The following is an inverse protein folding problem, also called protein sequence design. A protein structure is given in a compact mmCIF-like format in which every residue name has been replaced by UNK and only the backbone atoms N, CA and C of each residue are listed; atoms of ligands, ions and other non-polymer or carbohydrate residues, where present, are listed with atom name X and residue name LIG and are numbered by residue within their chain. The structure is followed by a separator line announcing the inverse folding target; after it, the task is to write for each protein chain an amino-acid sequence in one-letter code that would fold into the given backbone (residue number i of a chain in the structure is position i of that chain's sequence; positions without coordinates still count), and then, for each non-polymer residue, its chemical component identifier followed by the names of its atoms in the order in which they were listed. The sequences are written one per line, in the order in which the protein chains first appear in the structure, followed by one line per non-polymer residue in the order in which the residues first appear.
data_IF_518266778053
#
_entry.id   IF_518266778053
#
_cell.length_a   1.000
_cell.length_b   1.000
_cell.length_c   1.000
_cell.angle_alpha   90.00
_cell.angle_beta   90.00
_cell.angle_gamma   90.00
#
_symmetry.space_group_name_H-M   'P 1'
#
loop_
_entity.id
_entity.type
_entity.pdbx_description
1 polymer ?
#
# COMPACT_ATOMS: atom_id res chain seq x y z
N UNK A 1 21.42 4.81 -14.92
CA UNK A 1 20.82 3.78 -13.69
C UNK A 1 19.99 2.53 -14.67
N UNK A 2 18.61 3.03 -15.42
CA UNK A 2 17.64 2.01 -16.14
C UNK A 2 18.98 1.35 -16.80
N UNK A 3 19.58 0.99 -17.55
CA UNK A 3 20.60 0.47 -18.45
C UNK A 3 21.28 -0.49 -17.10
N UNK A 4 21.90 -0.44 -15.58
CA UNK A 4 22.48 -1.64 -15.23
C UNK A 4 21.52 -2.03 -14.20
N UNK A 5 20.34 -1.90 -13.73
CA UNK A 5 18.83 -2.61 -13.23
C UNK A 5 18.06 -2.86 -13.97
N UNK A 6 18.17 -4.05 -14.66
CA UNK A 6 16.76 -4.55 -15.10
C UNK A 6 15.80 -5.11 -14.23
N UNK A 7 13.99 -5.31 -14.03
CA UNK A 7 13.62 -5.86 -13.82
C UNK A 7 13.36 -6.90 -14.19
N UNK A 8 13.41 -8.20 -13.27
CA UNK A 8 13.49 -9.83 -13.67
C UNK A 8 12.19 -10.52 -13.14
N UNK A 9 11.49 -9.52 -12.35
CA UNK A 9 9.79 -10.23 -12.82
C UNK A 9 9.39 -9.64 -11.34
N UNK A 10 7.45 -9.85 -11.05
CA UNK A 10 7.04 -9.24 -10.16
C UNK A 10 7.59 -10.33 -8.91
N UNK A 11 7.93 -9.96 -8.18
CA UNK A 11 7.82 -10.52 -6.72
C UNK A 11 6.57 -11.09 -6.13
N UNK A 12 6.46 -12.25 -6.53
CA UNK A 12 4.88 -12.86 -6.18
C UNK A 12 4.37 -13.37 -5.02
N UNK A 13 5.25 -13.69 -4.49
CA UNK A 13 5.29 -14.42 -3.08
C UNK A 13 6.91 -14.26 -2.11
N UNK A 14 6.60 -13.95 -0.93
CA UNK A 14 7.75 -14.58 0.02
C UNK A 14 7.67 -15.58 1.12
N UNK A 15 8.19 -16.79 1.35
CA UNK A 15 7.93 -17.65 1.90
C UNK A 15 6.03 -18.05 1.87
N UNK A 16 5.48 -17.79 2.83
CA UNK A 16 4.22 -18.44 2.84
C UNK A 16 3.03 -17.25 2.23
N UNK A 17 3.96 -16.18 2.68
CA UNK A 17 3.42 -14.57 2.33
C UNK A 17 2.57 -14.73 0.66
N UNK A 18 1.39 -14.54 0.11
CA UNK A 18 1.14 -14.41 -1.22
C UNK A 18 1.13 -13.44 -1.57
N UNK A 19 1.30 -12.48 -2.51
CA UNK A 19 1.49 -11.16 -2.77
C UNK A 19 0.29 -11.20 -4.39
N UNK A 20 0.51 -12.02 -5.12
CA UNK A 20 -0.08 -12.04 -6.86
C UNK A 20 0.03 -13.57 -7.04
N UNK A 21 0.56 -14.55 -6.26
CA UNK A 21 0.84 -15.88 -7.29
C UNK A 21 -0.88 -16.84 -7.00
N UNK A 22 -1.55 -16.92 -5.93
CA UNK A 22 -2.49 -17.21 -6.53
C UNK A 22 -3.43 -16.58 -7.51
N UNK A 23 -3.13 -15.52 -7.76
CA UNK A 23 -4.16 -14.68 -8.76
C UNK A 23 -3.80 -14.63 -10.61
N UNK A 24 -2.56 -15.01 -10.36
CA UNK A 24 -1.35 -15.37 -11.56
C UNK A 24 -2.15 -16.93 -11.75
N UNK A 25 -2.23 -17.33 -11.02
CA UNK A 25 -2.51 -19.28 -11.12
C UNK A 25 -3.83 -19.15 -11.47
N UNK A 26 -5.16 -18.26 -10.78
CA UNK A 26 -6.35 -18.66 -11.03
C UNK A 26 -6.37 -17.91 -12.78
N UNK A 27 -5.69 -16.78 -12.71
CA UNK A 27 -6.11 -15.85 -14.08
C UNK A 27 -5.39 -17.10 -15.50
N UNK A 28 -4.29 -17.28 -14.64
CA UNK A 28 -4.07 -18.80 -15.93
C UNK A 28 -4.02 -20.04 -16.27
N UNK A 29 -4.96 -20.14 -15.38
CA UNK A 29 -5.63 -21.64 -15.04
C UNK A 29 -7.31 -21.14 -15.53
N UNK A 30 -7.57 -20.43 -16.04
CA UNK A 30 -9.16 -19.80 -16.62
C UNK A 30 -9.37 -20.52 -17.81
N UNK A 31 -10.43 -20.84 -18.04
CA UNK A 31 -11.34 -21.28 -19.60
C UNK A 31 -10.99 -20.30 -20.78
N UNK A 32 -10.94 -19.34 -20.63
CA UNK A 32 -10.25 -17.75 -21.16
C UNK A 32 -9.21 -17.98 -21.71
N UNK A 33 -8.25 -18.10 -20.51
CA UNK A 33 -6.42 -18.24 -20.55
C UNK A 33 -6.39 -19.75 -21.82
N UNK A 34 -6.98 -20.74 -21.24
CA UNK A 34 -6.52 -22.12 -22.21
C UNK A 34 -7.30 -21.94 -23.52
N UNK A 35 -8.14 -21.18 -24.00
CA UNK A 35 -8.90 -21.15 -25.35
C UNK A 35 -7.99 -19.52 -26.26
N UNK A 36 -7.21 -19.09 -25.78
CA UNK A 36 -6.30 -18.11 -26.00
C UNK A 36 -6.75 -16.48 -25.95
N UNK A 37 -8.21 -16.82 -25.30
CA UNK A 37 -9.16 -15.72 -25.34
C UNK A 37 -8.84 -14.65 -24.53
N UNK A 38 -7.99 -15.01 -23.08
CA UNK A 38 -7.30 -14.08 -22.20
C UNK A 38 -5.96 -14.13 -22.35
N UNK A 39 -5.06 -13.27 -22.38
CA UNK A 39 -3.79 -12.86 -22.69
C UNK A 39 -3.51 -12.20 -20.99
N UNK A 40 -2.74 -12.92 -20.28
CA UNK A 40 -2.70 -12.32 -19.00
C UNK A 40 -0.47 -12.28 -18.97
N UNK A 41 -0.71 -10.56 -18.78
CA UNK A 41 0.86 -9.73 -18.79
C UNK A 41 1.20 -9.68 -17.59
N UNK A 42 2.48 -9.63 -17.07
CA UNK A 42 2.85 -9.53 -16.00
C UNK A 42 3.95 -8.09 -16.45
N UNK A 43 3.57 -6.89 -15.97
CA UNK A 43 4.02 -5.59 -16.23
C UNK A 43 5.45 -5.38 -14.66
N UNK A 44 6.62 -5.65 -14.71
CA UNK A 44 7.17 -4.83 -13.83
C UNK A 44 8.24 -4.09 -14.08
N UNK A 45 8.20 -3.45 -13.23
CA UNK A 45 9.27 -1.76 -13.14
C UNK A 45 10.15 -1.29 -11.83
N UNK A 46 10.94 -1.11 -12.28
CA UNK A 46 11.90 -0.53 -11.40
C UNK A 46 11.24 0.88 -10.75
N UNK A 47 10.31 0.70 -9.33
CA UNK A 47 9.68 1.59 -8.51
C UNK A 47 10.27 2.49 -8.39
N UNK A 48 12.27 2.70 -8.09
CA UNK A 48 12.51 3.13 -7.71
C UNK A 48 13.05 4.34 -8.14
N UNK A 49 12.70 4.58 -9.27
CA UNK A 49 12.61 5.65 -10.88
C UNK A 49 11.33 6.86 -10.58
N UNK A 50 11.81 7.96 -11.52
CA UNK A 50 10.67 9.34 -11.34
C UNK A 50 9.47 8.58 -11.38
N UNK A 51 8.40 8.50 -10.86
CA UNK A 51 7.02 8.39 -11.37
C UNK A 51 6.41 8.75 -12.74
N UNK A 52 7.38 9.75 -13.14
CA UNK A 52 6.47 10.28 -14.33
C UNK A 52 7.38 9.32 -15.32
N UNK A 53 8.70 8.89 -15.21
CA UNK A 53 9.35 7.63 -16.19
C UNK A 53 8.19 6.80 -16.18
N UNK A 54 7.96 6.27 -14.83
CA UNK A 54 7.36 5.19 -15.22
C UNK A 54 6.02 5.07 -15.58
N UNK A 55 5.51 6.39 -15.57
CA UNK A 55 3.82 6.05 -16.29
C UNK A 55 4.32 6.01 -17.74
N UNK A 56 5.23 6.68 -18.20
CA UNK A 56 5.51 6.96 -19.72
C UNK A 56 5.72 5.20 -20.09
N UNK A 57 6.58 4.94 -19.45
CA UNK A 57 7.16 3.20 -19.70
C UNK A 57 6.05 2.60 -19.98
N UNK A 58 4.92 2.56 -18.78
CA UNK A 58 3.59 1.87 -18.54
C UNK A 58 2.76 2.20 -20.32
N UNK A 59 2.48 3.15 -20.66
CA UNK A 59 2.14 4.19 -21.79
C UNK A 59 2.85 3.11 -22.96
N UNK A 60 4.18 3.08 -23.05
CA UNK A 60 4.80 2.37 -24.30
C UNK A 60 4.90 1.12 -24.01
N UNK A 61 4.31 0.42 -23.07
CA UNK A 61 4.29 -1.08 -23.03
C UNK A 61 2.96 -1.23 -23.29
N UNK A 62 2.26 -0.64 -22.87
CA UNK A 62 0.37 -1.00 -23.34
C UNK A 62 0.25 -0.43 -24.79
N UNK A 63 0.49 0.43 -25.13
CA UNK A 63 0.88 0.77 -26.73
C UNK A 63 1.65 -0.64 -27.53
N UNK A 64 2.28 -1.73 -26.97
CA UNK A 64 2.84 -2.65 -28.01
C UNK A 64 1.83 -3.82 -27.99
N UNK A 65 0.40 -3.81 -26.83
CA UNK A 65 -0.37 -4.90 -26.73
C UNK A 65 -1.13 -5.09 -27.93
N UNK A 66 -1.54 -6.20 -28.35
CA UNK A 66 -2.48 -6.60 -29.07
C UNK A 66 -3.42 -5.91 -29.51
N UNK A 67 -3.98 -5.74 -28.24
CA UNK A 67 -5.79 -5.24 -27.84
C UNK A 67 -5.50 -3.54 -28.37
N UNK A 68 -3.97 -3.00 -28.50
CA UNK A 68 -4.09 -1.68 -28.61
C UNK A 68 -3.54 -1.00 -30.05
N UNK A 69 -3.20 -2.25 -30.90
CA UNK A 69 -2.73 -1.79 -32.46
C UNK A 69 -3.84 -1.37 -33.03
N UNK A 70 -3.57 -0.57 -34.03
CA UNK A 70 -4.55 0.40 -35.14
C UNK A 70 -5.69 -0.04 -35.51
N UNK A 71 -5.30 -1.71 -36.04
CA UNK A 71 -6.83 -2.48 -36.57
C UNK A 71 -7.28 -2.89 -35.46
N UNK A 72 -7.09 -3.08 -33.81
CA UNK A 72 -8.05 -3.54 -33.24
C UNK A 72 -9.58 -2.75 -33.23
N UNK A 73 -10.21 -3.52 -33.66
CA UNK A 73 -11.86 -2.36 -33.16
C UNK A 73 -11.80 -2.31 -32.05
N UNK A 74 -12.64 -0.84 -31.94
CA UNK A 74 -12.66 0.36 -30.61
C UNK A 74 -13.69 -0.11 -29.51
N UNK A 75 -14.60 -1.28 -29.73
CA UNK A 75 -14.96 -2.15 -28.86
C UNK A 75 -14.36 -3.22 -28.44
N UNK A 76 -12.89 -3.86 -28.93
CA UNK A 76 -12.01 -4.80 -28.60
C UNK A 76 -10.92 -3.94 -27.90
N UNK A 77 -11.25 -2.41 -28.10
CA UNK A 77 -9.41 -1.87 -27.81
C UNK A 77 -9.44 -1.80 -26.28
N UNK A 78 -7.86 -1.60 -25.96
CA UNK A 78 -7.88 -1.54 -24.54
C UNK A 78 -7.20 -2.53 -23.63
N UNK A 79 -6.48 -2.68 -22.56
CA UNK A 79 -5.84 -3.60 -21.64
C UNK A 79 -7.32 -3.22 -20.19
N UNK A 80 -7.41 -4.35 -19.52
CA UNK A 80 -7.50 -4.54 -18.21
C UNK A 80 -6.43 -4.23 -17.67
N UNK A 81 -6.45 -3.36 -16.88
CA UNK A 81 -5.20 -2.73 -15.75
C UNK A 81 -5.55 -3.57 -14.15
N UNK A 82 -4.47 -4.15 -13.89
CA UNK A 82 -4.62 -4.54 -12.26
C UNK A 82 -3.65 -4.16 -11.77
N UNK A 83 -3.90 -2.76 -10.72
CA UNK A 83 -2.54 -2.08 -10.04
C UNK A 83 -2.80 -1.64 -8.77
N UNK A 84 -1.37 -2.36 -8.27
CA UNK A 84 -1.42 -2.67 -6.41
C UNK A 84 -0.44 -1.20 -5.78
N UNK A 85 -1.34 -0.88 -5.00
CA UNK A 85 -0.28 0.12 -4.21
C UNK A 85 0.25 1.25 -5.24
N UNK A 86 1.46 1.88 -4.92
CA UNK A 86 2.03 2.54 -5.34
C UNK A 86 2.07 2.61 -7.56
N UNK A 87 1.54 0.56 -7.47
CA UNK A 87 1.45 0.69 -9.14
C UNK A 87 -0.07 1.98 -9.74
N UNK A 88 -1.00 1.55 -8.76
CA UNK A 88 -2.06 2.84 -9.07
C UNK A 88 -1.61 4.32 -9.52
N UNK A 89 -1.08 5.06 -8.38
CA UNK A 89 -0.34 6.00 -9.38
C UNK A 89 -0.43 6.33 -10.19
N UNK A 90 0.95 5.16 -10.66
CA UNK A 90 1.28 5.30 -12.25
C UNK A 90 0.63 4.99 -12.97
N UNK A 91 -0.51 4.22 -13.06
CA UNK A 91 -1.18 3.87 -13.93
C UNK A 91 -2.51 4.92 -13.97
N UNK A 92 -2.88 5.82 -13.16
CA UNK A 92 -3.73 6.98 -12.53
C UNK A 92 -2.92 7.78 -13.54
N UNK A 93 -2.26 8.04 -13.83
CA UNK A 93 -1.15 9.27 -14.21
C UNK A 93 -1.71 8.63 -16.20
N UNK A 94 -0.91 7.41 -15.94
CA UNK A 94 -1.28 6.42 -17.22
C UNK A 94 -2.31 6.75 -18.40
N UNK A 95 -3.57 7.06 -17.26
CA UNK A 95 -4.67 6.96 -17.38
C UNK A 95 -5.68 8.60 -17.96
N UNK A 96 -4.56 9.33 -17.31
CA UNK A 96 -4.74 11.03 -17.37
C UNK A 96 -3.67 11.57 -19.09
N UNK A 97 -2.88 10.59 -19.46
CA UNK A 97 -2.11 10.88 -20.73
C UNK A 97 -2.86 9.69 -21.89
N UNK A 98 -2.87 8.48 -21.90
CA UNK A 98 -3.80 8.00 -22.90
C UNK A 98 -5.26 6.80 -22.13
N UNK A 99 -5.90 7.68 -22.19
CA UNK A 99 -7.28 6.65 -21.82
C UNK A 99 -8.25 5.83 -22.65
N UNK A 100 -7.16 5.37 -23.85
CA UNK A 100 -7.16 4.87 -24.74
C UNK A 100 -6.92 3.56 -24.51
N UNK A 101 -5.82 3.20 -24.00
CA UNK A 101 -4.82 2.41 -24.05
C UNK A 101 -6.02 1.30 -23.05
N UNK A 102 -6.59 1.99 -21.98
CA UNK A 102 -7.42 0.88 -20.96
C UNK A 102 -9.03 0.92 -21.14
N UNK A 103 -9.35 -0.66 -21.35
CA UNK A 103 -10.43 -1.07 -21.51
C UNK A 103 -11.10 -0.96 -19.94
N UNK A 104 -10.51 -1.04 -18.72
CA UNK A 104 -10.80 -1.23 -17.54
C UNK A 104 -9.63 -0.91 -16.87
N UNK A 105 -9.67 -0.34 -15.39
CA UNK A 105 -8.71 -0.37 -14.17
C UNK A 105 -9.53 -1.13 -12.81
N UNK A 106 -8.85 -1.83 -12.02
CA UNK A 106 -8.88 -2.15 -10.79
C UNK A 106 -7.87 -1.80 -10.20
N UNK A 107 -8.07 -0.95 -8.52
CA UNK A 107 -7.14 -0.50 -8.07
C UNK A 107 -7.22 -1.19 -6.82
N UNK A 108 -5.74 -1.87 -6.16
CA UNK A 108 -5.80 -2.46 -5.21
C UNK A 108 -5.33 -1.81 -3.73
N UNK A 109 -5.74 -1.30 -3.02
CA UNK A 109 -5.11 -0.93 -2.06
C UNK A 109 -3.93 0.66 -2.36
N UNK A 110 -4.97 1.53 -3.73
CA UNK A 110 -3.93 2.44 -4.17
C UNK A 110 -3.87 3.99 -3.40
N UNK A 111 -2.88 4.34 -2.52
CA UNK A 111 -2.96 5.26 -1.69
C UNK A 111 -2.87 6.79 -2.76
N UNK A 112 -3.65 7.43 -2.19
CA UNK A 112 -4.10 9.20 -2.61
C UNK A 112 -3.20 9.59 -1.67
N UNK A 113 -2.86 9.22 -0.52
CA UNK A 113 -1.92 9.96 0.78
C UNK A 113 -1.54 8.75 1.90
N UNK A 114 -0.25 8.24 1.98
CA UNK A 114 0.21 7.76 2.51
C UNK A 114 1.58 8.28 3.62
N UNK A 115 1.43 8.62 4.88
CA UNK A 115 2.09 8.73 5.86
C UNK A 115 3.35 7.61 6.41
N UNK A 116 3.02 6.45 6.47
CA UNK A 116 3.91 5.60 6.74
C UNK A 116 5.93 5.64 6.09
N UNK A 117 5.35 6.23 4.72
CA UNK A 117 7.05 6.42 4.56
C UNK A 117 7.56 7.21 5.03
N UNK A 118 7.04 7.96 5.73
CA UNK A 118 8.00 9.04 6.62
C UNK A 118 8.92 8.26 7.85
N UNK A 119 8.53 6.92 8.13
CA UNK A 119 9.29 5.97 9.18
C UNK A 119 10.57 5.63 8.40
N UNK A 120 10.52 5.09 7.16
CA UNK A 120 11.57 4.45 6.15
C UNK A 120 12.20 5.90 5.89
N UNK A 121 12.21 6.88 5.61
CA UNK A 121 12.93 7.94 5.44
C UNK A 121 13.37 8.77 6.56
N UNK A 122 12.99 8.19 7.68
CA UNK A 122 13.62 8.95 8.72
C UNK A 122 14.68 7.89 9.17
N UNK A 123 14.26 6.48 9.62
CA UNK A 123 14.91 5.74 10.35
C UNK A 123 15.33 4.36 9.71
N UNK A 124 14.73 4.29 8.45
CA UNK A 124 15.36 2.62 7.96
C UNK A 124 13.78 2.08 7.75
N UNK A 125 13.95 1.00 7.16
CA UNK A 125 13.66 0.12 7.00
C UNK A 125 13.93 -1.45 7.28
N UNK A 126 13.32 -2.45 7.82
CA UNK A 126 14.11 -3.83 7.79
C UNK A 126 13.49 -4.29 6.81
N UNK A 127 14.14 -4.85 6.03
CA UNK A 127 13.46 -6.01 4.83
C UNK A 127 14.06 -7.91 5.25
N UNK A 128 12.64 -7.95 5.91
CA UNK A 128 13.06 -9.84 6.32
C UNK A 128 14.04 -9.41 7.58
N UNK A 129 14.90 -9.92 8.00
CA UNK A 129 15.68 -9.51 8.71
C UNK A 129 16.92 -8.74 9.22
N UNK A 130 16.70 -7.73 7.46
CA UNK A 130 18.25 -7.20 7.46
C UNK A 130 17.77 -5.61 7.75
N UNK A 131 18.41 -4.59 8.64
CA UNK A 131 18.47 -3.49 8.70
C UNK A 131 19.52 -2.87 7.67
N UNK A 132 20.22 -3.41 6.90
CA UNK A 132 21.38 -2.71 6.10
C UNK A 132 20.65 -2.55 4.70
N UNK A 133 19.42 -2.99 4.02
CA UNK A 133 18.63 -2.93 2.91
C UNK A 133 18.00 -1.61 2.52
N UNK A 134 17.27 -1.86 3.36
CA UNK A 134 16.33 -0.34 2.92
C UNK A 134 16.45 0.69 4.12
N UNK A 135 18.11 1.57 3.96
CA UNK A 135 18.81 2.46 4.89
C UNK A 135 17.32 3.89 4.72
N UNK A 136 17.71 4.30 5.85
CA UNK A 136 17.04 5.81 5.35
C UNK A 136 17.76 6.61 4.21
N UNK A 137 18.69 6.55 4.16
CA UNK A 137 19.74 7.07 2.77
C UNK A 137 18.76 6.33 1.34
N UNK A 138 18.78 4.80 1.62
CA UNK A 138 18.46 4.09 0.37
C UNK A 138 16.60 4.65 0.21
N UNK A 139 16.09 4.65 1.06
CA UNK A 139 14.77 5.34 1.13
C UNK A 139 14.59 6.52 0.05
N UNK A 140 15.45 7.92 0.71
CA UNK A 140 15.86 8.71 0.08
C UNK A 140 16.07 9.20 -0.90
N UNK A 141 16.73 8.01 -1.37
CA UNK A 141 17.13 7.81 -3.02
C UNK A 141 15.71 6.99 -3.51
N UNK A 142 14.98 6.97 -3.40
CA UNK A 142 13.92 6.09 -4.03
C UNK A 142 12.94 6.82 -4.56
N UNK A 143 12.67 7.55 -5.78
CA UNK A 143 11.92 8.73 -6.01
C UNK A 143 10.27 8.48 -5.66
N UNK A 144 9.77 7.67 -5.81
CA UNK A 144 8.09 7.35 -5.78
C UNK A 144 8.00 7.04 -4.35
N UNK A 145 8.56 7.16 -3.46
CA UNK A 145 8.61 7.16 -2.15
C UNK A 145 8.12 8.44 -1.60
N UNK A 146 8.70 9.41 -2.15
CA UNK A 146 8.26 11.13 -1.92
C UNK A 146 6.49 11.27 -2.89
N UNK A 147 6.22 10.28 -3.46
CA UNK A 147 4.60 10.72 -4.29
C UNK A 147 3.79 9.88 -3.16
N UNK A 148 4.18 9.46 -2.42
CA UNK A 148 3.44 8.53 -1.41
C UNK A 148 2.99 10.06 -0.01
N UNK A 149 3.37 10.75 -0.11
CA UNK A 149 3.28 12.09 0.55
C UNK A 149 2.48 12.65 0.16
N UNK A 150 1.44 13.59 1.48
CA UNK A 150 0.18 14.29 0.99
C UNK A 150 0.43 15.78 1.18
N UNK A 151 -0.54 15.95 -0.36
CA UNK A 151 0.19 17.14 -0.68
C UNK A 151 -0.58 18.90 0.63
N UNK A 152 -1.49 17.88 1.26
CA UNK A 152 -2.28 18.84 2.31
C UNK A 152 -1.70 18.99 3.58
N UNK A 153 -0.01 18.58 3.88
CA UNK A 153 0.61 18.33 4.66
C UNK A 153 0.49 17.88 6.05
N UNK A 154 -0.84 16.64 5.84
CA UNK A 154 -1.28 16.44 7.18
C UNK A 154 -0.58 15.25 7.91
N UNK A 155 0.10 15.48 9.05
CA UNK A 155 0.67 14.12 9.64
C UNK A 155 0.86 14.55 11.45
N UNK A 156 1.32 15.34 11.82
CA UNK A 156 1.42 16.03 13.00
C UNK A 156 0.13 16.27 13.22
N UNK A 157 0.27 16.30 14.77
CA UNK A 157 -1.14 16.85 15.66
C UNK A 157 -0.71 16.95 16.78
N UNK A 158 -1.17 18.19 17.65
CA UNK A 158 -0.72 17.90 19.17
C UNK A 158 -1.47 16.70 19.84
N UNK A 159 -1.05 16.32 20.72
CA UNK A 159 -1.24 15.38 21.18
C UNK A 159 -2.60 15.53 22.17
N UNK A 160 -2.75 16.42 23.03
CA UNK A 160 -3.60 16.80 24.12
C UNK A 160 -4.73 17.99 23.23
N UNK A 161 -4.48 18.83 22.72
CA UNK A 161 -5.59 19.73 21.92
C UNK A 161 -5.90 19.08 20.58
N UNK A 162 -5.07 18.47 19.92
CA UNK A 162 -6.02 18.00 18.73
C UNK A 162 -5.16 19.11 17.32
N UNK A 163 -4.59 19.93 17.62
CA UNK A 163 -4.35 21.41 16.55
C UNK A 163 -3.63 20.47 15.77
N UNK A 164 -3.70 20.30 14.60
CA UNK A 164 -2.96 19.86 13.55
C UNK A 164 -1.77 20.73 13.21
N UNK A 165 -0.52 20.12 13.05
CA UNK A 165 0.41 21.02 12.17
C UNK A 165 0.86 20.60 10.82
N UNK A 166 0.32 21.23 10.05
CA UNK A 166 0.22 20.66 8.87
C UNK A 166 1.74 20.97 8.04
N UNK A 167 2.86 20.67 7.33
CA UNK A 167 3.99 20.75 6.80
C UNK A 167 3.99 20.47 5.40
N UNK A 168 4.46 21.73 4.89
CA UNK A 168 5.14 21.30 2.98
C UNK A 168 5.31 20.24 3.14
N UNK A 169 5.60 18.81 2.62
CA UNK A 169 6.40 17.83 2.08
C UNK A 169 7.37 18.06 0.84
N UNK A 170 7.05 18.75 0.45
CA UNK A 170 7.44 19.33 -1.07
C UNK A 170 8.32 20.42 -1.26
N UNK A 171 8.64 21.14 0.27
CA UNK A 171 9.80 22.15 0.46
C UNK A 171 10.96 21.87 1.08
N UNK A 172 12.14 21.61 -0.16
CA UNK A 172 13.01 20.98 0.87
C UNK A 172 13.56 21.76 2.00
N UNK A 173 13.26 22.99 2.27
CA UNK A 173 13.75 23.33 3.68
C UNK A 173 12.93 23.07 4.81
N UNK A 174 11.58 22.33 4.89
CA UNK A 174 10.68 21.81 5.62
C UNK A 174 11.58 20.70 6.31
N UNK A 175 12.21 19.97 5.46
CA UNK A 175 12.52 18.81 5.66
C UNK A 175 13.89 18.56 6.15
N UNK A 176 14.52 19.74 5.86
CA UNK A 176 15.58 20.38 6.87
C UNK A 176 15.53 21.30 8.08
N UNK A 177 14.13 21.88 8.53
CA UNK A 177 14.00 22.41 9.67
C UNK A 177 13.27 21.07 10.81
N UNK A 178 12.96 20.69 10.08
CA UNK A 178 11.94 19.21 10.89
C UNK A 178 12.64 17.76 11.14
N UNK A 179 13.98 18.06 10.53
CA UNK A 179 14.86 16.76 9.95
C UNK A 179 14.07 15.50 9.22
N UNK A 180 13.39 15.83 8.61
CA UNK A 180 12.78 14.72 8.00
C UNK A 180 13.30 13.02 7.43
N UNK A 181 14.39 13.50 7.40
CA UNK A 181 15.10 12.73 6.94
C UNK A 181 16.73 12.51 7.55
N UNK A 182 17.66 11.78 8.24
CA UNK A 182 19.17 11.94 8.69
C UNK A 182 19.55 12.41 7.51
N UNK A 183 19.20 12.32 6.08
CA UNK A 183 20.15 12.88 4.63
C UNK A 183 20.13 14.20 4.55
N UNK A 184 19.63 14.75 5.00
CA UNK A 184 19.86 16.71 5.22
C UNK A 184 19.78 17.28 6.11
N UNK A 185 18.85 16.64 7.48
CA UNK A 185 19.26 17.07 8.97
C UNK A 185 19.08 15.61 9.66
N UNK A 186 20.12 16.33 11.07
CA UNK A 186 20.25 14.97 11.68
C UNK A 186 19.32 15.80 12.70
N UNK A 187 18.17 14.29 13.63
CA UNK A 187 17.42 14.47 14.42
C UNK A 187 17.89 15.15 15.48
N UNK A 188 17.03 16.10 16.34
CA UNK A 188 17.80 16.23 17.74
C UNK A 188 17.48 15.29 19.22
N UNK A 189 18.03 15.19 19.70
CA UNK A 189 17.30 14.62 20.93
C UNK A 189 16.18 13.90 21.27
N UNK A 190 15.73 13.54 21.80
CA UNK A 190 14.22 13.27 22.17
C UNK A 190 13.81 14.29 23.69
N UNK A 191 12.90 14.90 23.40
CA UNK A 191 11.95 16.07 24.13
C UNK A 191 12.12 15.29 25.39
N UNK A 192 12.60 15.38 26.23
CA UNK A 192 13.14 15.59 27.89
C UNK A 192 11.30 15.79 28.20
N UNK A 193 10.83 14.89 28.50
CA UNK A 193 9.23 14.77 29.21
C UNK A 193 9.76 15.73 30.70
N UNK A 194 9.04 16.92 30.93
CA UNK A 194 9.75 17.75 31.77
C UNK A 194 9.14 17.74 33.04
N UNK A 195 7.89 16.09 33.46
CA UNK A 195 7.12 15.60 33.98
C UNK A 195 7.46 14.36 34.33
N UNK A 196 8.16 14.13 35.81
CA UNK A 196 8.55 13.22 36.53
C UNK A 196 10.12 12.46 36.53
N UNK A 197 10.65 13.16 36.12
CA UNK A 197 12.61 13.09 37.00
C UNK A 197 13.04 13.67 37.85
N UNK A 198 12.31 14.44 38.81
CA UNK A 198 12.69 15.19 39.92
C UNK A 198 13.32 14.66 41.17
N UNK A 199 13.06 13.41 41.57
CA UNK A 199 13.34 12.05 42.99
C UNK A 199 13.48 11.12 42.72
N UNK A 200 13.83 10.36 41.73
CA UNK A 200 13.66 8.89 41.34
C UNK A 200 15.32 8.97 40.76
N UNK A 201 15.96 9.57 40.20
CA UNK A 201 17.41 9.90 40.08
C UNK A 201 18.33 10.15 41.60
N UNK A 202 18.00 10.50 41.81
CA UNK A 202 18.66 10.25 43.29
C UNK A 202 18.86 9.20 44.12
N UNK A 203 17.69 8.28 44.12
CA UNK A 203 17.87 6.92 44.69
C UNK A 203 18.35 5.86 44.18
N UNK A 204 18.83 5.99 42.61
CA UNK A 204 19.53 5.10 41.94
C UNK A 204 21.08 5.22 42.24
N UNK A 205 21.61 6.22 42.84
CA UNK A 205 23.07 6.23 43.35
C UNK A 205 23.53 5.96 43.82
N UNK A 206 22.30 5.43 45.20
CA UNK A 206 22.60 4.87 46.36
C UNK A 206 22.48 3.11 46.64
N UNK A 207 22.26 2.40 45.40
CA UNK A 207 21.74 1.29 45.29
C UNK A 207 22.78 0.65 44.68
N UNK A 208 24.33 0.98 44.93
CA UNK A 208 25.18 0.37 44.17
C UNK A 208 26.42 0.36 45.29
N UNK A 209 26.31 0.17 46.72
CA UNK A 209 26.65 -0.03 48.38
C UNK A 209 26.20 -1.17 49.05
N UNK A 210 25.63 -2.15 48.38
CA UNK A 210 25.31 -3.33 48.95
C UNK A 210 25.92 -4.92 48.56
N UNK A 211 26.75 -5.20 49.10
CA UNK A 211 27.18 -6.71 48.79
C UNK A 211 26.44 -7.89 48.87
N UNK A 212 26.18 -8.63 47.89
CA UNK A 212 25.51 -10.41 47.59
C UNK A 212 24.87 -10.96 48.40
N UNK A 213 23.83 -11.21 48.14
CA UNK A 213 23.28 -12.65 48.65
C UNK A 213 22.51 -13.39 47.77
N UNK A 214 22.75 -15.07 47.30
CA UNK A 214 22.27 -15.88 46.58
C UNK A 214 20.73 -15.93 46.08
N UNK A 215 20.36 -16.34 45.08
CA UNK A 215 19.15 -16.76 43.96
C UNK A 215 18.88 -17.98 44.79
N UNK A 216 17.47 -17.82 45.37
CA UNK A 216 16.63 -18.73 45.37
C UNK A 216 15.20 -18.81 44.25
N UNK A 217 15.70 -20.53 43.71
CA UNK A 217 14.80 -20.74 42.94
C UNK A 217 13.33 -21.61 43.61
N UNK A 218 12.25 -21.43 42.19
CA UNK A 218 11.00 -22.23 42.60
C UNK A 218 10.61 -22.65 41.22
N UNK A 219 10.27 -23.84 40.91
CA UNK A 219 9.02 -24.36 39.60
C UNK A 219 7.84 -24.99 40.25
N UNK A 220 7.13 -24.36 39.44
CA UNK A 220 5.61 -25.42 39.17
C UNK A 220 4.94 -24.88 37.60
N UNK A 221 4.14 -25.49 37.42
CA UNK A 221 3.41 -27.07 37.45
C UNK A 221 2.77 -27.25 36.30
N UNK A 222 2.48 -28.47 35.77
CA UNK A 222 2.41 -29.16 34.66
C UNK A 222 1.31 -30.14 35.42
N UNK A 223 -0.26 -30.08 34.60
CA UNK A 223 -1.32 -30.87 34.10
C UNK A 223 -1.24 -31.37 33.76
N UNK A 224 -1.14 -32.96 33.43
CA UNK A 224 -1.94 -33.54 32.51
C UNK A 224 -3.56 -34.03 32.43
N UNK A 225 -4.59 -34.23 31.57
CA UNK A 225 -5.31 -34.76 31.66
C UNK A 225 -5.20 -35.67 30.14
N UNK A 226 -5.73 -36.88 29.99
CA UNK A 226 -5.91 -37.99 29.13
C UNK A 226 -7.31 -38.50 29.15
N UNK A 227 -7.86 -38.53 28.12
CA UNK A 227 -9.31 -39.45 27.73
C UNK A 227 -9.02 -39.68 26.53
N UNK A 228 -9.42 -41.19 26.33
CA UNK A 228 -9.58 -42.35 25.21
C UNK A 228 -10.69 -42.13 24.25
N UNK A 229 -10.26 -43.29 23.41
CA UNK A 229 -10.82 -43.49 22.53
C UNK A 229 -11.84 -44.32 22.44
N UNK A 230 -13.22 -44.57 21.82
CA UNK A 230 -13.83 -45.78 21.14
C UNK A 230 -15.02 -45.62 20.97
N UNK A 231 -14.64 -46.29 18.97
CA UNK A 231 -16.11 -47.02 18.32
C UNK A 231 -16.57 -46.47 17.34
N UNK A 232 -16.55 -46.68 16.17
CA UNK A 232 -17.10 -47.17 14.96
C UNK A 232 -18.97 -46.75 14.45
N UNK A 233 -19.40 -46.09 13.63
CA UNK A 233 -19.61 -46.02 12.50
C UNK A 233 -20.47 -45.06 11.86
N UNK A 234 -20.45 -45.24 10.33
CA UNK A 234 -21.76 -44.60 9.64
C UNK A 234 -22.35 -43.79 9.79
N UNK A 235 -22.05 -42.42 8.40
CA UNK A 235 -22.68 -41.50 7.54
C UNK A 235 -21.58 -40.64 6.67
N UNK A 236 -21.79 -41.81 5.27
CA UNK A 236 -21.39 -40.80 3.76
C UNK A 236 -22.43 -40.62 3.60
N UNK A 237 -22.44 -39.15 2.80
CA UNK A 237 -23.12 -38.56 1.95
C UNK A 237 -23.43 -36.85 2.69
N UNK A 238 -22.76 -36.26 3.15
CA UNK A 238 -22.90 -34.47 3.52
C UNK A 238 -21.57 -34.01 3.96
N UNK A 239 -19.94 -35.08 3.28
CA UNK A 239 -18.70 -34.31 3.63
C UNK A 239 -18.39 -34.07 2.40
N UNK A 240 -18.52 -33.68 1.22
CA UNK A 240 -17.84 -32.84 0.28
C UNK A 240 -17.84 -31.27 0.33
N UNK A 241 -19.09 -30.65 0.47
CA UNK A 241 -19.43 -29.17 0.92
C UNK A 241 -18.36 -29.04 2.22
N UNK A 242 -18.78 -29.18 3.27
CA UNK A 242 -18.60 -28.99 4.47
C UNK A 242 -16.65 -29.38 4.79
N UNK A 243 -16.37 -30.15 3.86
CA UNK A 243 -15.17 -30.22 4.10
C UNK A 243 -14.34 -29.33 2.83
N UNK A 244 -14.53 -28.72 1.78
CA UNK A 244 -14.33 -27.78 0.77
C UNK A 244 -14.61 -25.78 1.72
N UNK A 245 -15.30 -25.96 2.21
CA UNK A 245 -15.87 -25.25 3.22
C UNK A 245 -14.89 -24.58 4.52
N UNK A 246 -14.44 -25.62 4.99
CA UNK A 246 -13.73 -25.82 6.53
C UNK A 246 -12.16 -26.36 5.65
N UNK A 247 -11.85 -26.59 4.89
CA UNK A 247 -10.25 -26.36 4.78
C UNK A 247 -10.22 -25.12 4.04
N UNK A 248 -11.05 -24.29 3.39
CA UNK A 248 -10.83 -22.68 3.10
C UNK A 248 -10.83 -21.54 3.85
N UNK A 249 -11.29 -22.22 5.15
CA UNK A 249 -12.07 -20.99 6.69
C UNK A 249 -10.61 -21.58 7.01
N UNK A 250 -10.25 -23.56 7.21
CA UNK A 250 -8.78 -23.14 8.04
C UNK A 250 -7.45 -22.36 7.21
N UNK A 251 -7.73 -22.50 5.83
CA UNK A 251 -6.62 -21.36 5.24
C UNK A 251 -6.43 -20.49 5.64
N UNK A 252 -7.74 -19.79 5.49
CA UNK A 252 -7.66 -17.86 5.95
C UNK A 252 -7.73 -18.11 7.36
N UNK A 253 -7.24 -18.51 8.44
CA UNK A 253 -7.44 -18.55 10.03
C UNK A 253 -5.58 -19.00 9.71
N UNK A 254 -5.33 -19.94 9.34
CA UNK A 254 -3.67 -19.81 9.00
C UNK A 254 -2.88 -19.20 8.43
N UNK A 255 -3.26 -18.34 7.33
CA UNK A 255 -3.55 -17.24 6.07
C UNK A 255 -3.51 -15.76 7.42
N UNK A 256 -4.43 -15.61 7.84
CA UNK A 256 -4.49 -14.68 9.23
C UNK A 256 -3.60 -13.78 10.31
N UNK A 257 -3.19 -15.73 10.50
CA UNK A 257 -1.87 -15.68 11.33
C UNK A 257 -0.99 -15.46 11.18
N UNK A 258 -0.43 -15.75 9.46
CA UNK A 258 0.62 -15.29 8.57
C UNK A 258 0.56 -13.72 8.55
N UNK A 259 -0.17 -13.16 8.49
CA UNK A 259 -0.23 -11.81 7.51
C UNK A 259 -0.50 -11.11 8.62
N UNK A 260 -0.80 -11.24 10.04
CA UNK A 260 -0.14 -10.46 10.88
C UNK A 260 1.57 -10.42 11.51
N UNK A 261 1.76 -11.55 11.02
CA UNK A 261 3.38 -11.71 10.60
C UNK A 261 3.98 -10.87 9.61
N UNK A 262 3.13 -10.48 8.64
CA UNK A 262 3.92 -9.66 7.10
C UNK A 262 3.59 -8.07 7.76
N UNK A 263 2.82 -7.64 8.91
CA UNK A 263 2.74 -6.33 8.76
C UNK A 263 3.97 -6.15 9.97
N UNK A 264 4.37 -7.24 10.79
CA UNK A 264 5.81 -7.09 11.23
C UNK A 264 6.99 -8.38 10.55
N UNK A 265 6.60 -8.26 9.27
CA UNK A 265 7.72 -8.59 8.69
C UNK A 265 8.84 -8.04 7.80
N UNK A 266 8.55 -6.62 7.88
CA UNK A 266 9.28 -5.94 7.15
C UNK A 266 9.08 -5.43 5.71
N UNK A 267 8.05 -6.01 5.26
CA UNK A 267 7.59 -6.08 3.62
C UNK A 267 6.46 -5.08 3.35
N UNK A 268 6.57 -4.16 4.44
CA UNK A 268 5.25 -2.65 4.45
C UNK A 268 5.92 -1.57 4.85
N UNK A 269 5.94 -0.24 4.62
CA UNK A 269 6.71 0.41 5.27
C UNK A 269 5.58 0.81 6.27
N UNK A 270 6.56 1.52 7.52
CA UNK A 270 6.00 1.44 9.25
C UNK A 270 6.55 2.94 9.35
N UNK A 271 6.01 3.56 9.90
CA UNK A 271 5.88 5.28 10.27
C UNK A 271 6.79 4.90 11.78
N UNK A 272 6.17 3.70 12.45
CA UNK A 272 7.27 3.66 13.83
C UNK A 272 8.45 2.80 14.05
N UNK A 273 9.48 3.40 14.07
CA UNK A 273 10.76 2.48 14.71
C UNK A 273 10.86 1.45 14.95
N UNK A 274 11.52 0.14 14.51
CA UNK A 274 11.64 -0.74 15.41
C UNK A 274 13.07 -0.18 16.28
N UNK A 275 12.18 0.41 17.55
CA UNK A 275 13.54 0.65 18.30
C UNK A 275 13.92 -0.32 19.14
N UNK A 276 15.17 -0.86 19.26
CA UNK A 276 15.16 -1.79 20.17
C UNK A 276 15.43 -1.88 21.55
N UNK A 277 14.41 -2.41 22.12
CA UNK A 277 13.99 -2.06 23.88
C UNK A 277 15.21 -2.08 24.57
N UNK A 278 15.66 -1.10 25.31
CA UNK A 278 16.39 -1.49 26.21
C UNK A 278 17.65 -1.63 25.90
N UNK A 279 19.01 -1.14 25.32
CA UNK A 279 20.06 -0.70 25.85
C UNK A 279 20.48 0.68 27.15
N UNK A 280 20.65 1.01 27.93
CA UNK A 280 21.25 1.41 28.84
C UNK A 280 22.67 1.62 28.64
N UNK A 281 23.09 2.17 27.75
CA UNK A 281 24.36 2.25 27.70
C UNK A 281 25.05 4.39 27.89
N UNK A 282 25.21 4.53 28.88
CA UNK A 282 25.31 5.89 29.00
C UNK A 282 26.90 6.09 29.41
N UNK A 283 27.64 5.77 28.25
CA UNK A 283 28.89 5.93 28.35
C UNK A 283 29.45 6.34 27.07
N UNK A 284 30.15 7.22 27.00
CA UNK A 284 31.40 7.49 26.10
C UNK A 284 31.58 6.73 24.71
N UNK A 285 31.77 8.17 23.96
CA UNK A 285 32.91 7.87 22.76
C UNK A 285 32.15 7.21 21.72
N UNK A 286 31.84 8.78 20.46
CA UNK A 286 31.85 7.79 18.61
C UNK A 286 32.54 6.53 18.38
N UNK A 287 31.25 5.54 17.68
CA UNK A 287 31.54 4.65 16.61
C UNK A 287 30.60 3.67 16.93
N UNK A 288 29.54 3.74 16.88
CA UNK A 288 29.08 2.49 16.52
C UNK A 288 27.27 3.16 15.87
N UNK A 289 27.21 4.19 14.93
CA UNK A 289 26.30 4.47 14.25
C UNK A 289 25.36 3.23 13.52
N UNK A 290 24.11 3.51 13.74
CA UNK A 290 22.72 2.44 13.57
C UNK A 290 22.63 2.68 12.24
N UNK A 291 23.47 1.37 11.66
CA UNK A 291 23.73 1.17 10.03
C UNK A 291 22.25 1.74 9.29
N UNK A 292 20.89 1.42 9.88
CA UNK A 292 19.79 1.85 8.95
C UNK A 292 19.78 3.07 8.69
N UNK A 293 20.09 4.17 9.99
CA UNK A 293 20.85 5.44 9.64
C UNK A 293 21.66 6.01 9.05
N UNK A 294 22.78 5.17 8.45
CA UNK A 294 24.30 5.88 7.95
C UNK A 294 23.94 6.44 6.72
N UNK A 295 24.65 7.62 6.49
CA UNK A 295 24.94 8.63 5.60
C UNK A 295 26.01 8.86 5.11
N UNK A 296 26.18 8.45 3.81
CA UNK A 296 27.33 8.21 3.03
C UNK A 296 27.30 9.70 2.03
N UNK A 297 26.29 10.00 1.75
CA UNK A 297 25.73 10.90 0.54
C UNK A 297 26.35 12.46 0.91
N UNK A 298 27.11 13.78 0.43
CA UNK A 298 27.36 14.73 0.69
C UNK A 298 26.14 15.64 0.95
N UNK A 299 26.29 16.23 2.18
CA UNK A 299 24.87 17.25 2.33
C UNK A 299 24.54 18.10 1.37
N UNK A 300 25.01 18.90 0.41
CA UNK A 300 24.82 19.64 -0.58
C UNK A 300 24.28 18.95 -1.81
N UNK A 301 24.78 17.70 -2.03
CA UNK A 301 24.33 16.92 -3.26
C UNK A 301 22.85 16.17 -2.68
N UNK A 302 22.70 16.10 -1.37
CA UNK A 302 21.62 15.20 -0.90
C UNK A 302 20.88 16.54 -1.22
N UNK A 303 20.42 17.80 -0.74
CA UNK A 303 19.43 19.10 -0.66
C UNK A 303 19.27 19.18 -2.28
N UNK A 304 20.69 18.82 -3.21
CA UNK A 304 20.15 19.32 -4.81
C UNK A 304 19.42 18.44 -5.29
N UNK A 305 19.49 17.08 -4.62
CA UNK A 305 18.31 16.19 -5.30
C UNK A 305 16.85 15.80 -4.76
N UNK A 306 17.21 16.24 -3.73
CA UNK A 306 15.55 16.41 -2.41
C UNK A 306 14.99 17.78 -3.51
N UNK A 307 15.45 18.65 -3.67
CA UNK A 307 15.05 19.97 -4.30
C UNK A 307 14.33 19.67 -5.86
N UNK A 308 15.30 18.69 -6.58
CA UNK A 308 14.83 18.36 -8.02
C UNK A 308 13.41 17.44 -7.78
N UNK A 309 13.58 16.50 -6.65
CA UNK A 309 12.96 15.35 -6.28
C UNK A 309 11.66 15.51 -5.90
N UNK A 310 11.48 16.69 -5.46
CA UNK A 310 9.89 17.30 -4.19
C UNK A 310 9.37 18.02 -5.66
N UNK A 311 10.16 18.26 -6.09
CA UNK A 311 9.74 19.62 -7.52
C UNK A 311 8.80 18.71 -8.91
N UNK A 312 9.59 17.66 -9.42
CA UNK A 312 9.15 16.75 -10.27
C UNK A 312 8.13 15.64 -9.53
N UNK A 313 7.95 15.63 -8.08
CA UNK A 313 6.91 14.57 -7.63
C UNK A 313 5.61 15.71 -7.25
N UNK A 314 5.73 16.66 -6.48
CA UNK A 314 4.52 17.36 -6.76
C UNK A 314 4.13 17.28 -8.08
N UNK A 315 4.40 17.91 -8.82
CA UNK A 315 4.12 17.67 -10.36
C UNK A 315 2.89 17.21 -10.81
N UNK A 316 4.07 15.68 -10.76
CA UNK A 316 3.26 14.30 -10.91
C UNK A 316 1.99 13.75 -10.29
N UNK A 317 2.09 14.56 -8.69
CA UNK A 317 1.24 14.41 -7.84
C UNK A 317 -0.45 15.29 -8.42
N UNK A 318 0.22 16.51 -8.71
CA UNK A 318 -0.69 17.47 -9.16
C UNK A 318 -1.69 17.05 -10.93
N UNK A 319 -0.70 16.37 -11.69
CA UNK A 319 -0.94 15.74 -12.67
C UNK A 319 -2.18 14.59 -12.70
N UNK A 320 -2.34 13.71 -11.49
CA UNK A 320 -3.16 12.91 -11.14
C UNK A 320 -4.61 13.28 -11.15
N UNK A 321 -4.60 14.40 -10.83
CA UNK A 321 -6.20 14.91 -10.61
C UNK A 321 -6.85 14.53 -11.98
N UNK A 322 -8.37 14.77 -11.27
CA UNK A 322 -9.00 14.60 -12.96
C UNK A 322 -9.31 15.34 -13.99
N UNK A 323 -9.30 15.19 -15.07
CA UNK A 323 -9.14 15.88 -15.65
C UNK A 323 -10.81 16.04 -16.36
N UNK A 324 -11.78 17.07 -16.11
CA UNK A 324 -12.86 17.03 -16.63
C UNK A 324 -13.19 16.56 -18.19
N UNK A 325 -12.16 17.06 -19.08
CA UNK A 325 -12.54 16.91 -20.18
C UNK A 325 -12.67 15.13 -20.72
N UNK A 326 -11.61 14.46 -19.83
CA UNK A 326 -11.80 13.14 -19.88
C UNK A 326 -12.97 12.77 -19.63
N UNK A 327 -13.73 13.36 -18.69
CA UNK A 327 -14.85 13.21 -17.89
C UNK A 327 -16.08 13.04 -18.70
N UNK A 328 -15.93 14.17 -19.55
CA UNK A 328 -17.54 15.01 -20.39
C UNK A 328 -17.26 13.78 -21.67
N UNK A 329 -15.89 13.51 -22.05
CA UNK A 329 -16.08 12.95 -23.52
C UNK A 329 -16.14 10.93 -22.98
N UNK A 330 -16.31 11.34 -22.10
CA UNK A 330 -16.77 9.53 -21.69
C UNK A 330 -15.33 8.44 -22.03
N UNK A 331 -14.12 9.39 -21.74
CA UNK A 331 -12.96 8.42 -22.11
C UNK A 331 -12.43 8.01 -21.08
N UNK A 332 -12.53 8.17 -19.99
CA UNK A 332 -12.04 7.34 -18.37
C UNK A 332 -12.41 5.62 -18.43
N UNK A 333 -11.65 4.81 -18.38
CA UNK A 333 -12.23 3.61 -18.49
C UNK A 333 -12.89 3.42 -17.09
N UNK A 334 -13.94 2.13 -16.98
CA UNK A 334 -14.46 1.56 -15.39
C UNK A 334 -13.46 0.91 -14.72
N UNK A 335 -13.76 1.96 -13.61
CA UNK A 335 -12.62 1.86 -12.07
C UNK A 335 -13.43 1.03 -11.60
N UNK A 336 -12.62 -0.66 -10.90
CA UNK A 336 -12.73 -0.63 -9.55
C UNK A 336 -11.46 -0.33 -8.27
N UNK A 337 -12.56 -0.59 -7.69
CA UNK A 337 -11.69 -0.45 -5.99
C UNK A 337 -11.56 -1.77 -4.75
N UNK A 338 -10.20 -2.11 -4.63
CA UNK A 338 -10.56 -3.01 -3.60
C UNK A 338 -9.59 -2.44 -2.47
N UNK A 339 -10.01 -2.27 -1.30
CA UNK A 339 -9.55 -1.82 0.07
C UNK A 339 -10.05 -2.45 1.18
N UNK A 340 -8.27 -2.37 2.15
CA UNK A 340 -8.97 -2.95 3.50
C UNK A 340 -9.42 -1.89 4.17
N UNK A 341 -10.28 -2.43 5.26
CA UNK A 341 -10.79 -1.69 6.46
C UNK A 341 -10.86 -2.17 8.10
N UNK A 342 -9.94 -3.44 8.18
CA UNK A 342 -9.72 -4.30 9.25
C UNK A 342 -8.37 -4.44 9.93
N UNK A 343 -7.71 -3.62 9.57
CA UNK A 343 -6.11 -3.19 10.18
C UNK A 343 -6.10 -2.06 10.22
N UNK A 344 -5.30 -1.81 11.53
CA UNK A 344 -4.83 -0.55 11.98
C UNK A 344 -3.79 0.14 11.37
N UNK A 345 -3.80 1.30 10.89
CA UNK A 345 -3.15 1.75 10.04
C UNK A 345 -3.11 3.24 10.11
N UNK A 346 -1.85 3.88 9.90
CA UNK A 346 -1.60 5.11 10.75
C UNK A 346 -2.03 5.97 10.05
N UNK A 347 -2.28 7.41 10.43
CA UNK A 347 -2.47 8.45 9.92
C UNK A 347 -1.89 9.56 9.91
N UNK A 348 -1.00 9.61 10.63
CA UNK A 348 -0.65 10.51 12.08
C UNK A 348 0.42 10.32 12.56
N UNK A 349 1.12 11.30 13.00
CA UNK A 349 1.76 11.26 14.39
C UNK A 349 1.46 12.18 15.40
N UNK A 350 1.32 11.95 16.84
CA UNK A 350 1.03 12.80 18.14
C UNK A 350 2.46 13.32 18.88
N UNK A 351 2.34 14.52 18.27
CA UNK A 351 3.30 15.51 18.95
C UNK A 351 2.93 16.28 20.45
N UNK A 352 4.19 16.67 20.99
CA UNK A 352 4.02 17.96 22.09
C UNK A 352 3.23 19.25 21.48
N UNK A 353 4.39 19.64 20.30
CA UNK A 353 4.37 20.99 19.73
C UNK A 353 4.75 20.99 18.73
N UNK A 354 5.06 21.58 17.33
CA UNK A 354 6.17 21.77 16.22
C UNK A 354 7.46 21.59 16.49
N UNK A 355 8.31 21.85 17.87
CA UNK A 355 9.51 21.74 17.82
C UNK A 355 9.75 20.42 18.40
N UNK A 356 9.00 19.26 18.57
CA UNK A 356 8.92 18.24 18.68
C UNK A 356 9.22 17.22 17.55
N UNK A 357 8.62 18.08 16.55
CA UNK A 357 8.39 16.70 15.00
C UNK A 357 9.92 16.76 14.65
N UNK A 358 11.16 17.71 14.91
CA UNK A 358 12.59 17.71 14.45
C UNK A 358 13.45 16.33 15.54
N UNK A 359 12.95 16.16 16.39
CA UNK A 359 13.65 15.19 17.23
C UNK A 359 13.32 13.65 16.91
N UNK A 360 14.16 13.02 17.76
CA UNK A 360 14.11 11.53 17.58
C UNK A 360 12.51 10.24 17.79
N UNK A 361 12.46 11.32 19.06
CA UNK A 361 10.69 10.72 19.20
C UNK A 361 9.39 10.75 18.44
N UNK A 362 9.51 11.62 17.10
CA UNK A 362 8.14 12.30 16.87
C UNK A 362 7.13 11.42 16.45
N UNK A 363 8.02 10.18 16.45
CA UNK A 363 6.68 8.91 15.67
C UNK A 363 6.94 7.66 16.73
N UNK A 364 6.85 8.33 18.40
CA UNK A 364 6.48 7.29 19.30
C UNK A 364 4.93 6.97 19.39
N UNK A 365 4.34 8.21 19.25
CA UNK A 365 2.89 8.57 19.45
C UNK A 365 2.29 7.93 18.24
N UNK A 366 1.60 7.32 17.86
CA UNK A 366 1.33 7.01 16.35
C UNK A 366 -0.39 7.26 16.46
N UNK A 367 -1.02 7.63 15.29
CA UNK A 367 -2.91 7.54 15.10
C UNK A 367 -2.82 7.19 14.08
N UNK A 368 -3.98 6.35 15.06
CA UNK A 368 -4.29 5.06 13.45
C UNK A 368 -5.73 5.10 13.22
N UNK A 369 -6.15 4.57 12.05
CA UNK A 369 -7.66 4.60 11.68
C UNK A 369 -7.73 3.45 10.88
N UNK A 370 -9.06 2.77 10.03
CA UNK A 370 -9.05 2.31 9.81
C UNK A 370 -9.05 1.85 7.76
N UNK A 371 -8.09 0.83 7.84
CA UNK A 371 -7.23 0.55 6.66
C UNK A 371 -6.40 -0.61 6.39
N UNK A 372 -5.64 -1.14 5.59
CA UNK A 372 -5.09 -2.65 5.19
C UNK A 372 -3.70 -2.46 5.66
N UNK A 373 -3.34 -1.76 6.83
CA UNK A 373 -1.88 -1.87 7.99
C UNK A 373 -1.03 -0.61 7.10
N UNK A 374 -1.28 -0.27 5.87
CA UNK A 374 -0.31 0.72 5.15
C UNK A 374 -1.30 1.63 4.66
N UNK A 375 -2.28 1.67 3.80
CA UNK A 375 -3.29 2.80 3.38
C UNK A 375 -4.25 2.39 4.08
N UNK A 376 -4.72 3.65 4.25
CA UNK A 376 -6.27 4.17 4.73
C UNK A 376 -7.10 3.53 4.05
N UNK A 377 -8.57 3.17 4.78
CA UNK A 377 -9.40 2.81 3.73
C UNK A 377 -9.93 4.18 2.67
N UNK A 378 -10.00 5.15 3.24
CA UNK A 378 -10.30 6.25 3.12
C UNK A 378 -9.50 6.99 2.13
N UNK A 379 -8.00 6.38 2.19
CA UNK A 379 -6.92 7.07 1.03
C UNK A 379 -6.98 5.87 -0.07
N UNK A 380 -7.80 5.17 -0.11
CA UNK A 380 -7.70 3.58 -0.99
C UNK A 380 -8.56 3.99 -1.87
N UNK A 381 -9.50 5.15 -1.88
CA UNK A 381 -10.92 5.32 -2.90
C UNK A 381 -10.65 6.15 -3.98
N UNK A 382 -11.33 6.22 -4.88
CA UNK A 382 -10.56 7.10 -5.86
C UNK A 382 -10.68 8.36 -5.87
N UNK A 383 -9.83 9.11 -6.14
CA UNK A 383 -9.93 10.94 -6.00
C UNK A 383 -11.12 11.29 -6.22
N UNK A 384 -11.22 12.69 -5.87
CA UNK A 384 -12.74 13.25 -6.37
C UNK A 384 -12.84 13.65 -8.10
N UNK A 385 -13.88 13.90 -8.76
CA UNK A 385 -13.95 13.62 -9.88
C UNK A 385 -14.20 12.08 -10.68
N UNK A 386 -13.05 11.03 -9.93
CA UNK A 386 -13.12 9.62 -10.63
C UNK A 386 -14.58 9.14 -9.83
N UNK A 387 -14.93 8.12 -10.86
CA UNK A 387 -16.18 7.23 -10.65
C UNK A 387 -15.89 5.57 -10.51
N UNK A 388 -16.22 4.88 -9.84
CA UNK A 388 -16.22 3.60 -9.54
C UNK A 388 -17.48 2.72 -10.59
N UNK A 389 -17.28 2.25 -11.06
CA UNK A 389 -18.36 0.82 -11.86
C UNK A 389 -19.28 0.87 -10.69
N UNK A 390 -20.95 0.67 -10.86
CA UNK A 390 -21.86 -0.12 -9.83
C UNK A 390 -21.04 -1.33 -9.51
N UNK A 391 -20.98 -1.85 -8.29
CA UNK A 391 -20.57 -2.98 -7.57
C UNK A 391 -19.04 -3.09 -7.81
N UNK A 392 -18.54 -2.28 -7.92
CA UNK A 392 -16.78 -1.64 -8.14
C UNK A 392 -15.93 -1.62 -7.00
N UNK A 393 -16.70 -1.38 -5.89
CA UNK A 393 -16.17 -0.90 -4.59
C UNK A 393 -15.99 -2.14 -3.62
N UNK A 394 -14.78 -3.21 -3.67
CA UNK A 394 -15.22 -3.98 -2.26
C UNK A 394 -13.90 -3.93 -1.17
N UNK A 395 -14.31 -4.46 -0.60
CA UNK A 395 -13.43 -4.05 0.76
C UNK A 395 -13.04 -5.61 1.38
N UNK A 396 -11.92 -5.99 1.67
CA UNK A 396 -11.03 -7.01 2.29
C UNK A 396 -10.46 -7.17 3.10
N UNK A 397 -10.61 -8.06 4.14
CA UNK A 397 -10.34 -8.33 5.11
C UNK A 397 -8.29 -8.61 5.34
N UNK A 398 -7.95 -8.56 4.20
CA UNK A 398 -6.63 -8.78 3.95
C UNK A 398 -5.71 -7.64 3.97
N UNK A 399 -4.47 -7.71 4.59
CA UNK A 399 -3.71 -6.76 4.62
C UNK A 399 -3.26 -6.50 3.12
N UNK A 400 -2.04 -5.22 3.33
CA UNK A 400 -1.83 -4.03 1.83
C UNK A 400 -1.31 -5.20 0.90
N UNK A 401 0.01 -5.99 1.91
CA UNK A 401 0.57 -7.00 0.71
C UNK A 401 0.07 -7.92 0.18
N UNK A 402 -1.40 -8.56 0.61
CA UNK A 402 -2.04 -9.62 0.30
C UNK A 402 -3.01 -9.67 -0.40
N UNK A 403 -3.15 -7.77 -0.67
CA UNK A 403 -4.56 -7.96 -1.20
C UNK A 403 -5.03 -8.20 -2.90
N UNK A 404 -3.80 -8.75 -3.36
CA UNK A 404 -4.08 -9.11 -4.14
C UNK A 404 -4.40 -10.55 -4.38
N UNK A 405 -4.17 -11.19 -3.32
CA UNK A 405 -4.44 -12.91 -3.15
C UNK A 405 -5.87 -12.81 -2.61
N UNK A 406 -6.64 -11.54 -2.97
CA UNK A 406 -8.53 -12.03 -2.57
C UNK A 406 -8.61 -11.96 -3.56
N UNK A 407 -8.88 -13.45 -3.79
CA UNK A 407 -9.49 -13.56 -5.27
C UNK A 407 -11.36 -13.57 -5.48
N UNK A 408 -11.85 -13.25 -4.38
CA UNK A 408 -13.44 -13.22 -4.46
C UNK A 408 -13.22 -11.61 -4.50
N UNK A 409 -12.60 -10.82 -3.86
CA UNK A 409 -12.55 -9.59 -3.89
C UNK A 409 -12.08 -8.83 -5.45
N UNK A 410 -11.48 -9.59 -5.96
CA UNK A 410 -10.61 -9.48 -7.30
C UNK A 410 -11.94 -10.10 -8.49
N UNK A 411 -12.28 -10.80 -8.73
CA UNK A 411 -13.31 -11.46 -9.22
C UNK A 411 -14.53 -10.74 -9.33
N UNK A 412 -15.19 -10.27 -8.25
CA UNK A 412 -16.47 -9.13 -7.97
C UNK A 412 -15.85 -7.38 -9.34
N UNK A 413 -14.34 -7.40 -7.99
CA UNK A 413 -13.70 -5.91 -9.06
C UNK A 413 -13.65 -6.04 -10.90
N UNK A 414 -13.37 -7.22 -11.11
CA UNK A 414 -13.18 -8.07 -12.90
C UNK A 414 -14.38 -7.80 -13.66
N UNK A 415 -15.41 -8.48 -12.81
CA UNK A 415 -16.71 -8.50 -13.50
C UNK A 415 -17.51 -7.77 -12.93
N UNK A 416 -17.62 -6.25 -12.09
CA UNK A 416 -17.75 -4.57 -12.18
C UNK A 416 -17.02 -4.26 -13.52
N UNK A 417 -15.93 -3.98 -13.49
CA UNK A 417 -15.15 -3.34 -14.90
C UNK A 417 -15.95 -3.74 -16.26
N UNK A 418 -16.03 -5.22 -16.33
CA UNK A 418 -16.31 -5.80 -17.86
C UNK A 418 -17.82 -5.11 -18.09
N UNK A 419 -18.89 -5.32 -16.83
CA UNK A 419 -20.31 -5.07 -16.96
C UNK A 419 -20.00 -3.66 -17.49
N UNK A 420 -19.56 -2.77 -16.89
CA UNK A 420 -19.19 -1.02 -17.24
C UNK A 420 -18.97 -0.77 -18.36
N UNK A 421 -17.59 -1.66 -19.05
CA UNK A 421 -17.20 -1.25 -20.00
C UNK A 421 -18.30 -1.70 -21.03
N UNK A 422 -19.05 -3.04 -21.21
CA UNK A 422 -19.99 -3.33 -21.90
C UNK A 422 -21.51 -2.21 -21.72
N UNK A 423 -21.78 -1.45 -20.73
CA UNK A 423 -22.56 -0.46 -20.13
C UNK A 423 -22.08 0.55 -21.14
N UNK A 424 -20.97 1.12 -21.97
CA UNK A 424 -20.44 1.82 -22.57
C UNK A 424 -19.38 3.01 -21.69
N UNK A 425 -18.96 2.70 -20.60
CA UNK A 425 -17.92 3.67 -19.67
C UNK A 425 -16.66 3.59 -20.44
N UNK A 426 -16.14 4.57 -20.46
CA UNK A 426 -15.20 4.60 -21.54
C UNK A 426 -14.61 4.63 -22.86
N UNK A 427 -15.98 4.44 -23.41
CA UNK A 427 -15.88 4.16 -24.78
C UNK A 427 -16.43 5.89 -25.80
N UNK A 428 -16.14 6.61 -25.29
CA UNK A 428 -16.90 7.79 -26.02
C UNK A 428 -18.36 7.98 -25.50
N UNK A 429 -18.82 9.44 -25.91
CA UNK A 429 -20.13 9.83 -25.86
C UNK A 429 -20.92 9.16 -26.97
N UNK A 430 -20.69 9.27 -28.18
CA UNK A 430 -21.12 8.36 -28.82
C UNK A 430 -21.66 7.03 -29.27
N UNK A 431 -21.07 6.06 -28.46
CA UNK A 431 -20.66 5.10 -27.90
C UNK A 431 -22.56 4.60 -26.95
N UNK A 432 -22.37 5.67 -25.91
CA UNK A 432 -23.06 5.87 -24.70
C UNK A 432 -24.76 6.05 -25.09
N UNK A 433 -24.20 6.83 -26.40
CA UNK A 433 -26.41 7.34 -27.12
C UNK A 433 -26.55 6.26 -27.61
N UNK A 434 -25.59 5.40 -28.76
CA UNK A 434 -26.15 4.24 -29.28
C UNK A 434 -26.53 3.19 -28.77
N UNK A 435 -26.15 2.68 -27.29
CA UNK A 435 -26.83 1.75 -26.27
C UNK A 435 -27.46 1.99 -25.48
N UNK A 436 -27.56 3.22 -25.66
CA UNK A 436 -28.59 3.60 -25.12
C UNK A 436 -30.30 3.62 -25.92
N UNK A 437 -29.70 3.44 -26.83
CA UNK A 437 -31.11 3.64 -28.07
C UNK A 437 -31.25 2.23 -27.94
N UNK A 438 -30.23 1.33 -28.32
CA UNK A 438 -30.51 -0.19 -28.47
C UNK A 438 -31.77 -0.59 -26.98
N UNK A 439 -31.03 -0.27 -25.88
CA UNK A 439 -31.73 -0.43 -24.75
C UNK A 439 -33.01 -0.45 -24.80
N UNK A 440 -33.19 1.08 -25.43
CA UNK A 440 -34.91 1.51 -25.16
C UNK A 440 -35.79 0.86 -26.57
N UNK A 441 -35.40 0.55 -27.44
CA UNK A 441 -36.07 -0.55 -28.91
C UNK A 441 -36.19 -2.01 -28.05
N UNK A 442 -35.34 -2.31 -27.69
CA UNK A 442 -34.98 -4.02 -26.64
C UNK A 442 -36.01 -3.97 -26.11
N UNK A 443 -36.30 -2.76 -24.92
CA UNK A 443 -37.32 -2.84 -24.03
C UNK A 443 -38.62 -2.78 -24.11
N UNK A 444 -38.57 -1.61 -25.57
CA UNK A 444 -40.17 -1.84 -26.17
C UNK A 444 -40.56 -2.76 -27.22
N UNK A 445 -39.81 -3.75 -27.68
CA UNK A 445 -40.08 -5.37 -28.25
C UNK A 445 -40.73 -5.86 -26.95
N UNK A 446 -39.60 -6.09 -26.35
CA UNK A 446 -40.29 -6.87 -25.04
C UNK A 446 -41.31 -6.53 -24.33
N UNK A 447 -41.78 -5.37 -24.19
CA UNK A 447 -42.90 -4.64 -23.63
C UNK A 447 -43.90 -5.47 -24.76
N UNK A 448 -43.77 -4.93 -26.18
CA UNK A 448 -44.74 -5.32 -27.15
C UNK A 448 -45.07 -6.66 -27.22
N UNK A 449 -44.20 -7.32 -26.97
CA UNK A 449 -44.77 -9.53 -26.97
C UNK A 449 -45.62 -9.64 -25.65
N UNK A 450 -44.90 -8.79 -24.64
CA UNK A 450 -45.63 -8.79 -23.47
C UNK A 450 -47.12 -8.62 -23.29
N UNK A 451 -47.35 -7.47 -24.17
CA UNK A 451 -48.51 -7.16 -24.30
C UNK A 451 -49.70 -8.08 -25.08
N UNK A 452 -49.31 -8.50 -25.99
CA UNK A 452 -49.60 -9.53 -27.84
C UNK A 452 -49.59 -10.61 -26.88
N UNK A 453 -49.82 -11.01 -25.57
CA UNK A 453 -50.31 -12.67 -25.33
C UNK A 453 -50.96 -12.05 -24.08
#
# INVERSE_FOLDING_TARGET
MEERVIPGGMLTHVGPVDIARRLFKRLRASDNARNGELRVHEYSYDWRLSPHLLSRKLIQYLEKLPCNQPDTPKDRRGAIVIAHSLGGLITRHAINQRPDLFSGVVYAGTPNTCVNILGPLRNGDDVLLSSRVLTAQVNFTIRTSFALLPLDGKCFFNKHTKEEYPIDFFDPQVWIDNALSPVVATPLPPLKDSYASGITGIMSSMASVLPNLPSIGRKGSISRSNGNNAVQSEKEKAKDDKAKATSAARSANAEAKAEGGATHSGMAPQMGGHHPSNSNDWGSNSQNSNPATAVTLPRDAAIAYLTRTLAEVKRFKEELAFQPDHGDANAYPPAAVIYGKSIPTVYGARVAGREHICRTDCYDELAFASGDGVVLARAAQVPAGYSVVRGGVVSSDRGHVTLLGDLEAMGRCLGAVVAGRKAGVGMGVEHRARSKEGEVVRRSREKKEKEGA
#
